data_IF_353056401469
#
_entry.id   IF_353056401469
#
_cell.length_a   1.000
_cell.length_b   1.000
_cell.length_c   1.000
_cell.angle_alpha   90.00
_cell.angle_beta   90.00
_cell.angle_gamma   90.00
#
_symmetry.space_group_name_H-M   'P 1'
#
loop_
_entity.id
_entity.type
_entity.pdbx_description
1 polymer ?
#
# COMPACT_ATOMS: atom_id res chain seq x y z
N UNK A 1 -4.07 -2.51 -11.53
CA UNK A 1 -2.75 -3.36 -11.57
C UNK A 1 -2.75 -3.80 -9.85
N UNK A 2 -2.63 -5.40 -9.59
CA UNK A 2 -2.24 -5.92 -8.50
C UNK A 2 -0.66 -6.37 -8.12
N UNK A 3 0.20 -5.88 -7.40
CA UNK A 3 1.31 -6.48 -7.32
C UNK A 3 1.23 -7.60 -6.28
N UNK A 4 2.09 -8.64 -6.57
CA UNK A 4 2.31 -9.88 -5.75
C UNK A 4 3.68 -9.85 -6.03
N UNK A 5 4.18 -9.94 -4.32
CA UNK A 5 5.98 -10.55 -4.17
C UNK A 5 5.63 -11.93 -3.97
N UNK A 6 5.85 -12.48 -4.30
CA UNK A 6 5.45 -14.16 -4.30
C UNK A 6 7.32 -14.75 -3.59
N UNK A 7 6.67 -15.61 -2.34
CA UNK A 7 8.18 -16.34 -1.76
C UNK A 7 7.78 -17.90 -1.86
N UNK A 8 7.08 -18.35 -2.29
CA UNK A 8 6.14 -19.67 -2.04
C UNK A 8 5.83 -20.35 -2.91
N UNK A 9 5.82 -21.28 -3.77
CA UNK A 9 5.00 -21.74 -4.55
C UNK A 9 3.53 -22.82 -4.19
N UNK A 10 3.69 -22.48 -2.93
CA UNK A 10 1.98 -23.16 -2.50
C UNK A 10 1.18 -21.95 -2.54
N UNK A 11 1.89 -20.65 -2.39
CA UNK A 11 1.13 -19.42 -2.65
C UNK A 11 0.61 -19.24 -3.97
N UNK A 12 2.12 -18.95 -4.77
CA UNK A 12 1.43 -19.12 -6.06
C UNK A 12 0.17 -19.95 -6.75
N UNK A 13 0.39 -21.31 -6.27
CA UNK A 13 -0.76 -22.59 -6.88
C UNK A 13 -2.05 -22.25 -6.34
N UNK A 14 -2.15 -21.34 -4.46
CA UNK A 14 -3.27 -21.05 -4.13
C UNK A 14 -3.89 -19.69 -4.88
N UNK A 15 -3.33 -18.86 -5.62
CA UNK A 15 -3.39 -17.54 -5.75
C UNK A 15 -3.90 -17.73 -7.51
N UNK A 16 -2.99 -18.49 -8.20
CA UNK A 16 -3.59 -18.76 -9.83
C UNK A 16 -4.75 -19.71 -9.63
N UNK A 17 -5.28 -20.71 -8.60
CA UNK A 17 -6.47 -21.22 -8.36
C UNK A 17 -7.57 -20.27 -8.23
N UNK A 18 -7.10 -19.08 -7.59
CA UNK A 18 -8.01 -17.85 -7.02
C UNK A 18 -8.68 -17.52 -8.13
N UNK A 19 -7.32 -16.34 -9.39
CA UNK A 19 -7.67 -16.03 -10.25
C UNK A 19 -8.07 -16.76 -11.71
N UNK A 20 -8.10 -18.05 -11.26
CA UNK A 20 -8.89 -18.57 -12.58
C UNK A 20 -10.56 -19.01 -12.44
N UNK A 21 -11.00 -18.09 -11.08
CA UNK A 21 -11.95 -18.17 -11.05
C UNK A 21 -12.77 -16.93 -12.27
N UNK A 22 -14.09 -16.70 -13.17
CA UNK A 22 -14.01 -16.19 -13.87
C UNK A 22 -14.57 -14.66 -13.11
N UNK A 23 -15.53 -14.51 -11.91
CA UNK A 23 -16.06 -13.80 -10.98
C UNK A 23 -14.52 -13.30 -10.53
N UNK A 24 -13.60 -13.43 -10.13
CA UNK A 24 -12.38 -13.05 -9.39
C UNK A 24 -11.32 -12.22 -10.23
N UNK A 25 -11.37 -12.60 -11.69
CA UNK A 25 -10.65 -11.77 -12.53
C UNK A 25 -11.41 -10.26 -12.83
N UNK A 26 -12.86 -10.49 -12.82
CA UNK A 26 -13.35 -8.81 -13.32
C UNK A 26 -13.69 -8.30 -12.29
N UNK A 27 -13.40 -8.63 -10.87
CA UNK A 27 -13.64 -7.69 -9.65
C UNK A 27 -11.93 -7.14 -9.40
N UNK A 28 -10.81 -8.21 -9.24
CA UNK A 28 -9.56 -8.25 -9.31
C UNK A 28 -9.00 -7.59 -10.07
N UNK A 29 -8.73 -6.06 -10.81
CA UNK A 29 -7.34 -5.50 -11.54
C UNK A 29 -7.00 -5.72 -12.93
N UNK A 30 -6.75 -4.95 -13.82
CA UNK A 30 -6.62 -4.79 -15.35
C UNK A 30 -5.36 -5.77 -15.35
N UNK A 31 -4.40 -6.27 -14.47
CA UNK A 31 -3.09 -6.49 -14.77
C UNK A 31 -2.61 -7.44 -13.61
N UNK A 32 -1.87 -8.61 -13.32
CA UNK A 32 -1.43 -9.02 -11.92
C UNK A 32 -0.09 -8.67 -12.25
N UNK A 33 1.26 -8.18 -11.51
CA UNK A 33 2.18 -7.99 -11.95
C UNK A 33 3.13 -8.68 -11.02
N UNK A 34 3.85 -10.48 -11.11
CA UNK A 34 4.50 -10.56 -10.32
C UNK A 34 5.63 -10.33 -10.08
N UNK A 35 6.49 -10.43 -8.92
CA UNK A 35 8.12 -10.60 -8.90
C UNK A 35 8.37 -11.52 -7.28
N UNK A 36 9.71 -11.84 -7.69
CA UNK A 36 10.33 -12.82 -7.16
C UNK A 36 10.66 -12.23 -5.07
N UNK A 37 10.30 -12.20 -4.25
CA UNK A 37 10.64 -12.49 -3.18
C UNK A 37 11.89 -12.30 -2.53
N UNK A 38 13.06 -13.28 -4.06
CA UNK A 38 14.51 -13.72 -3.28
C UNK A 38 14.71 -12.45 -4.51
N UNK A 39 14.26 -12.05 -5.26
CA UNK A 39 15.23 -10.84 -5.95
C UNK A 39 14.24 -9.03 -5.99
N UNK A 40 14.59 -8.70 -4.58
CA UNK A 40 13.79 -7.31 -3.79
C UNK A 40 14.10 -6.37 -4.74
N UNK A 41 15.50 -6.22 -5.41
CA UNK A 41 16.25 -5.24 -6.21
C UNK A 41 15.54 -4.70 -7.28
N UNK A 42 14.51 -5.81 -7.92
CA UNK A 42 13.68 -5.51 -9.04
C UNK A 42 12.68 -5.48 -9.22
N UNK A 43 12.21 -5.05 -7.48
CA UNK A 43 10.61 -5.07 -7.05
C UNK A 43 10.13 -3.77 -8.05
N UNK A 44 11.32 -2.97 -6.97
CA UNK A 44 10.91 -1.09 -7.86
C UNK A 44 11.00 -1.08 -9.30
N UNK A 45 12.00 -1.14 -9.44
CA UNK A 45 12.06 -1.20 -10.97
C UNK A 45 10.94 -1.72 -11.86
N UNK A 46 10.48 -2.87 -11.71
CA UNK A 46 9.24 -3.59 -12.04
C UNK A 46 8.20 -2.88 -12.05
N UNK A 47 8.25 -2.60 -10.91
CA UNK A 47 6.59 -1.38 -10.57
C UNK A 47 6.77 -0.22 -10.94
N UNK A 48 7.97 0.43 -10.70
CA UNK A 48 7.64 1.66 -12.06
C UNK A 48 7.43 1.65 -13.10
N UNK A 49 8.22 0.56 -13.51
CA UNK A 49 7.83 0.65 -15.27
C UNK A 49 6.18 0.58 -15.29
N UNK A 50 5.66 -0.60 -14.84
CA UNK A 50 4.59 -1.02 -15.03
C UNK A 50 3.25 0.15 -14.12
N UNK A 51 4.03 0.73 -13.88
CA UNK A 51 2.72 2.09 -13.21
C UNK A 51 2.67 3.22 -14.23
N UNK A 52 3.11 3.09 -15.23
CA UNK A 52 3.45 4.09 -16.36
C UNK A 52 1.77 3.88 -17.36
N UNK A 53 1.57 2.21 -17.08
CA UNK A 53 0.19 1.83 -17.96
C UNK A 53 -0.97 1.46 -16.62
N UNK A 54 -0.67 0.84 -16.01
CA UNK A 54 -1.61 0.44 -15.24
C UNK A 54 -1.47 1.09 -13.41
N UNK A 55 -2.53 1.53 -12.92
CA UNK A 55 -2.92 2.17 -11.73
C UNK A 55 -2.54 0.98 -10.55
N UNK A 56 -1.28 0.85 -9.79
CA UNK A 56 -1.73 -0.02 -8.77
C UNK A 56 -2.21 0.24 -7.46
N UNK A 57 -3.22 -0.78 -7.01
CA UNK A 57 -4.23 -0.75 -6.28
C UNK A 57 -3.98 -1.11 -5.01
N UNK A 58 -3.13 -2.49 -5.21
CA UNK A 58 -2.97 -3.37 -3.84
C UNK A 58 -1.51 -4.51 -3.94
N UNK A 59 -0.91 -4.19 -2.82
CA UNK A 59 0.73 -5.31 -3.08
C UNK A 59 0.16 -5.80 -2.24
N UNK A 60 0.38 -7.68 -2.58
CA UNK A 60 0.17 -8.65 -1.74
C UNK A 60 1.50 -9.20 -1.89
N UNK A 61 1.91 -9.32 -0.20
CA UNK A 61 3.39 -10.04 -0.08
C UNK A 61 3.34 -10.81 0.54
N UNK A 62 3.52 -12.25 -0.24
CA UNK A 62 3.82 -13.68 0.81
C UNK A 62 4.94 -13.64 0.91
N UNK A 63 4.91 -13.46 2.61
CA UNK A 63 6.51 -13.38 3.34
C UNK A 63 6.77 -14.52 3.95
N UNK A 64 7.67 -15.52 3.47
CA UNK A 64 7.46 -17.14 3.91
C UNK A 64 8.72 -17.15 5.04
N UNK A 65 9.27 -15.93 4.88
CA UNK A 65 11.02 -15.78 6.50
C UNK A 65 11.48 -14.75 5.96
N UNK A 66 12.34 -14.42 7.05
CA UNK A 66 13.11 -12.86 7.14
C UNK A 66 13.33 -12.69 5.57
N UNK A 67 13.26 -11.06 5.18
CA UNK A 67 13.77 -10.70 4.43
C UNK A 67 13.62 -9.08 4.31
N UNK A 68 14.40 -8.37 4.96
CA UNK A 68 14.03 -7.04 5.32
C UNK A 68 14.04 -5.85 3.60
N UNK A 69 14.90 -6.83 2.79
CA UNK A 69 14.55 -6.12 1.79
C UNK A 69 13.38 -6.22 1.21
N UNK A 70 12.75 -6.71 1.08
CA UNK A 70 11.47 -6.88 0.67
C UNK A 70 10.45 -5.99 1.45
N UNK A 71 10.73 -5.56 2.65
CA UNK A 71 9.73 -4.37 3.32
C UNK A 71 10.15 -3.56 2.92
N UNK A 72 11.55 -3.43 3.11
CA UNK A 72 12.40 -1.70 2.24
C UNK A 72 11.75 -1.71 0.76
N UNK A 73 11.76 -2.62 -0.10
CA UNK A 73 10.79 -2.09 -1.08
C UNK A 73 9.58 -1.92 -1.48
N UNK A 74 8.64 -2.54 -0.44
CA UNK A 74 7.01 -2.56 -0.12
C UNK A 74 7.38 -0.96 0.02
N UNK A 75 8.21 -0.78 1.36
CA UNK A 75 7.50 0.88 1.98
C UNK A 75 7.90 1.88 1.00
N UNK A 76 9.23 1.58 -0.11
CA UNK A 76 9.47 2.61 -1.56
C UNK A 76 8.63 3.02 -2.19
N UNK A 77 7.93 1.53 -1.92
CA UNK A 77 6.51 1.49 -3.50
C UNK A 77 5.41 2.13 -2.77
N UNK A 78 5.21 1.71 -1.04
CA UNK A 78 4.09 2.59 -0.40
C UNK A 78 4.02 4.20 -0.35
N UNK A 79 5.76 4.98 -0.52
CA UNK A 79 5.66 6.13 -0.16
C UNK A 79 5.37 6.83 -1.51
N UNK A 80 5.55 6.30 -2.65
CA UNK A 80 5.32 6.58 -4.17
C UNK A 80 3.75 6.85 -4.33
N UNK A 81 3.36 5.65 -3.59
CA UNK A 81 1.76 4.88 -4.13
C UNK A 81 1.38 4.92 -2.54
N UNK A 82 1.30 5.97 -1.65
CA UNK A 82 0.91 6.16 -0.58
C UNK A 82 -0.59 5.11 -0.18
N UNK A 83 -1.86 5.16 -1.20
CA UNK A 83 -2.89 4.58 -1.20
C UNK A 83 -3.37 3.21 -1.84
N UNK A 84 -2.02 2.40 -1.76
CA UNK A 84 -1.83 1.13 -1.89
C UNK A 84 -2.49 0.69 -0.70
N UNK A 85 -3.12 -0.51 -0.75
CA UNK A 85 -3.50 -1.85 0.36
C UNK A 85 -2.57 -2.32 0.45
N UNK A 86 -1.90 -2.83 1.45
CA UNK A 86 -0.68 -3.93 1.92
C UNK A 86 -1.19 -5.24 2.44
N UNK A 87 -1.14 -5.92 1.93
CA UNK A 87 -1.60 -7.50 2.54
C UNK A 87 -0.31 -8.15 2.69
N UNK A 88 -0.04 -8.79 3.69
CA UNK A 88 1.05 -9.82 4.12
C UNK A 88 0.56 -10.88 4.31
N UNK A 89 1.11 -11.85 3.61
CA UNK A 89 0.73 -13.16 3.84
C UNK A 89 1.86 -14.37 4.55
N UNK A 90 1.72 -14.51 5.93
CA UNK A 90 2.62 -15.32 6.43
C UNK A 90 2.16 -16.75 6.98
N UNK A 91 3.23 -17.44 6.97
CA UNK A 91 2.67 -18.85 6.98
C UNK A 91 2.30 -19.04 8.75
N UNK A 92 1.23 -19.86 9.35
CA UNK A 92 1.12 -20.00 10.61
C UNK A 92 1.98 -20.17 11.16
N UNK A 93 3.45 -20.57 11.05
CA UNK A 93 4.44 -20.64 12.01
C UNK A 93 5.72 -19.23 11.85
N UNK A 94 5.39 -18.49 11.64
CA UNK A 94 6.53 -17.47 11.25
C UNK A 94 5.63 -16.33 11.79
N UNK A 95 6.75 -16.04 13.04
CA UNK A 95 6.81 -15.19 14.10
C UNK A 95 8.39 -13.57 13.40
N UNK A 96 7.31 -12.66 13.33
CA UNK A 96 7.81 -11.14 12.75
C UNK A 96 8.49 -10.37 13.96
N UNK A 97 10.30 -10.51 14.02
CA UNK A 97 10.84 -9.85 15.02
C UNK A 97 10.61 -8.28 14.67
N UNK A 98 10.76 -7.52 15.76
CA UNK A 98 10.30 -6.01 16.31
C UNK A 98 10.79 -5.48 15.52
N UNK A 99 12.00 -5.23 14.11
CA UNK A 99 12.36 -4.35 13.33
C UNK A 99 10.73 -5.07 11.91
N UNK A 100 10.76 -6.02 11.59
CA UNK A 100 9.52 -6.41 10.63
C UNK A 100 8.72 -6.10 11.23
N UNK A 101 8.14 -6.00 12.28
CA UNK A 101 7.04 -5.36 12.97
C UNK A 101 6.46 -4.29 12.84
N UNK A 102 7.60 -3.47 13.06
CA UNK A 102 7.96 -1.65 12.69
C UNK A 102 7.46 -1.33 11.52
N UNK A 103 8.43 -2.06 10.45
CA UNK A 103 7.84 -2.18 8.67
C UNK A 103 6.32 -1.98 8.72
N UNK A 104 5.90 -3.01 8.82
CA UNK A 104 4.28 -3.79 8.95
C UNK A 104 3.65 -2.76 9.37
N UNK A 105 3.45 -2.43 10.54
CA UNK A 105 2.74 -1.10 10.96
C UNK A 105 2.92 0.20 10.17
N UNK A 106 4.23 0.36 9.87
CA UNK A 106 4.45 2.11 9.08
C UNK A 106 4.38 1.49 7.64
N UNK A 107 3.63 0.62 7.25
CA UNK A 107 3.49 0.46 5.78
C UNK A 107 1.53 -0.08 5.92
N UNK A 108 0.91 -0.17 7.18
CA UNK A 108 -0.27 -0.03 7.29
C UNK A 108 -0.90 -1.67 7.01
N UNK A 109 0.07 -2.82 6.81
CA UNK A 109 -0.22 -4.03 6.34
C UNK A 109 -1.57 -4.40 6.83
N UNK A 110 -1.87 -4.90 6.57
CA UNK A 110 -3.30 -5.98 6.93
C UNK A 110 -2.49 -7.37 6.79
N UNK A 111 -2.27 -8.10 7.98
CA UNK A 111 -1.81 -9.26 8.21
C UNK A 111 -2.72 -10.51 7.95
N UNK A 112 -2.26 -11.54 7.37
CA UNK A 112 -3.23 -12.85 7.16
C UNK A 112 -2.60 -14.05 7.25
N UNK A 113 -3.39 -14.98 7.94
CA UNK A 113 -2.81 -16.17 8.63
C UNK A 113 -3.50 -16.82 8.25
N UNK A 114 -3.39 -17.18 6.69
CA UNK A 114 -3.48 -17.86 5.52
C UNK A 114 -5.06 -17.58 4.02
N UNK A 115 -4.54 -18.34 3.56
CA UNK A 115 -4.91 -17.84 2.22
C UNK A 115 -6.39 -17.52 1.70
N UNK A 116 -7.48 -17.97 2.53
CA UNK A 116 -8.11 -17.50 2.95
C UNK A 116 -8.74 -15.85 3.10
N UNK A 117 -7.32 -15.38 4.01
CA UNK A 117 -7.74 -14.20 4.46
C UNK A 117 -7.04 -13.32 3.11
N UNK A 118 -5.98 -13.49 2.78
CA UNK A 118 -5.80 -12.97 1.87
C UNK A 118 -6.88 -12.96 0.41
N UNK A 119 -7.68 -14.02 0.23
CA UNK A 119 -8.74 -13.76 -0.73
C UNK A 119 -9.69 -12.77 -0.48
N UNK A 120 -10.36 -13.18 1.09
CA UNK A 120 -11.19 -12.65 1.55
C UNK A 120 -10.45 -10.39 1.17
N UNK A 121 -9.53 -10.30 2.21
CA UNK A 121 -9.17 -8.48 2.19
C UNK A 121 -8.88 -8.50 0.39
N UNK A 122 -8.48 -9.25 -0.73
CA UNK A 122 -8.81 -8.86 -1.96
C UNK A 122 -10.19 -8.52 -2.43
N UNK A 123 -11.48 -9.66 -2.13
CA UNK A 123 -12.95 -9.25 -2.29
C UNK A 123 -13.32 -8.44 -1.26
N UNK A 124 -12.91 -8.04 -0.12
CA UNK A 124 -13.02 -6.60 0.57
C UNK A 124 -13.30 -5.11 -0.81
N UNK A 125 -14.63 -5.04 -1.36
CA UNK A 125 -14.77 -3.50 -2.30
C UNK A 125 -13.81 -2.23 -1.46
N UNK A 126 -13.92 -2.76 -0.09
CA UNK A 126 -13.34 -1.15 0.55
C UNK A 126 -12.24 -1.39 0.08
N UNK A 127 -11.57 -1.10 -0.75
CA UNK A 127 -9.92 -0.51 -0.56
C UNK A 127 -9.69 0.43 0.45
N UNK A 128 -8.89 -0.02 1.56
CA UNK A 128 -9.13 1.35 2.67
C UNK A 128 -9.05 2.46 2.19
N UNK A 129 -10.40 3.16 2.22
CA UNK A 129 -10.47 4.39 1.55
C UNK A 129 -8.72 5.42 2.04
N UNK A 130 -8.54 6.23 1.37
CA UNK A 130 -7.59 6.78 1.74
C UNK A 130 -7.54 8.01 2.50
N UNK A 131 -7.14 7.75 4.09
CA UNK A 131 -7.81 9.37 5.04
C UNK A 131 -7.67 10.34 4.31
N UNK A 132 -7.21 10.86 3.35
CA UNK A 132 -7.23 11.95 2.24
C UNK A 132 -8.53 11.54 1.53
N UNK A 133 -9.06 10.54 0.68
CA UNK A 133 -10.13 10.48 0.51
C UNK A 133 -11.50 10.95 1.20
N UNK A 134 -11.24 10.31 2.53
CA UNK A 134 -12.28 10.05 3.59
C UNK A 134 -12.26 11.79 3.89
N UNK A 135 -11.44 12.29 4.14
CA UNK A 135 -11.31 13.85 4.43
C UNK A 135 -11.61 14.58 3.52
N UNK A 136 -11.28 14.29 2.05
CA UNK A 136 -11.89 15.13 0.88
C UNK A 136 -12.95 14.74 0.73
N UNK A 137 -13.52 13.75 0.04
CA UNK A 137 -15.33 13.82 0.73
C UNK A 137 -16.48 14.21 1.74
N UNK A 138 -15.68 14.42 2.60
CA UNK A 138 -16.28 14.94 4.03
C UNK A 138 -16.43 16.44 4.03
N UNK A 139 -14.83 16.81 3.70
CA UNK A 139 -15.00 18.11 4.48
C UNK A 139 -15.64 19.10 2.97
N UNK A 140 -15.36 18.28 1.27
CA UNK A 140 -15.68 18.72 0.22
C UNK A 140 -16.89 19.32 0.09
N UNK A 141 -18.36 19.05 1.01
CA UNK A 141 -19.42 18.87 1.44
C UNK A 141 -19.63 20.03 2.07
N UNK A 142 -18.35 20.97 2.66
CA UNK A 142 -18.95 21.84 3.90
C UNK A 142 -18.07 23.12 3.07
N UNK A 143 -16.88 22.70 2.66
CA UNK A 143 -15.98 23.50 2.20
C UNK A 143 -15.36 22.99 0.55
N UNK A 144 -14.69 24.00 -0.06
CA UNK A 144 -13.98 24.00 -1.51
C UNK A 144 -12.83 23.69 -1.19
N UNK A 145 -11.87 22.60 -0.84
CA UNK A 145 -10.99 22.00 -0.63
C UNK A 145 -10.42 21.05 -2.01
N UNK A 146 -9.03 21.38 -2.12
CA UNK A 146 -8.42 19.85 -2.74
C UNK A 146 -7.61 18.54 -2.47
N UNK A 147 -8.06 17.59 -2.89
CA UNK A 147 -7.10 16.19 -2.90
C UNK A 147 -5.63 16.76 -1.45
N UNK A 148 -4.77 17.82 -2.48
CA UNK A 148 -3.59 18.29 -2.11
C UNK A 148 -3.95 18.64 -0.31
N UNK A 149 -5.34 19.41 -0.60
CA UNK A 149 -5.26 20.31 1.28
C UNK A 149 -5.44 19.06 2.36
N UNK A 150 -6.74 18.07 1.33
CA UNK A 150 -7.04 16.83 1.65
C UNK A 150 -5.79 15.56 2.66
N UNK A 151 -5.03 15.78 1.83
CA UNK A 151 -3.65 14.92 2.61
C UNK A 151 -2.63 15.78 3.27
N UNK A 152 -2.69 17.11 2.91
CA UNK A 152 -1.75 18.09 4.12
C UNK A 152 -2.88 17.80 5.85
N UNK A 153 -3.70 17.95 5.51
CA UNK A 153 -5.25 17.38 6.85
C UNK A 153 -4.28 16.11 7.19
N UNK A 154 -4.14 15.56 6.40
CA UNK A 154 -3.99 14.10 6.82
C UNK A 154 -2.78 13.73 7.41
N UNK A 155 -1.70 14.37 6.90
CA UNK A 155 -0.58 14.18 7.68
C UNK A 155 -0.54 15.32 9.19
N UNK A 156 -1.43 16.41 9.04
CA UNK A 156 -1.83 16.84 10.41
C UNK A 156 -2.49 15.95 11.63
N UNK A 157 -3.43 15.41 11.03
CA UNK A 157 -4.00 14.95 11.56
C UNK A 157 -2.96 13.19 12.86
N UNK A 158 -2.13 12.77 11.50
CA UNK A 158 -1.11 12.20 11.35
C UNK A 158 -0.37 12.62 13.07
N UNK A 159 0.13 13.64 13.30
CA UNK A 159 0.60 14.45 14.13
C UNK A 159 2.39 14.43 13.29
N UNK A 160 2.52 14.29 12.14
CA UNK A 160 3.76 15.01 11.54
C UNK A 160 4.24 16.41 11.86
N UNK A 161 5.08 15.93 12.13
CA UNK A 161 5.64 17.94 12.38
C UNK A 161 5.99 18.39 10.74
N UNK A 162 5.80 20.44 11.13
CA UNK A 162 5.90 20.45 9.64
C UNK A 162 6.82 20.75 9.19
N UNK A 163 8.04 20.68 9.62
CA UNK A 163 9.00 20.31 8.80
C UNK A 163 9.30 18.97 7.75
N UNK A 164 8.25 17.68 8.14
CA UNK A 164 8.52 16.72 7.55
C UNK A 164 7.46 16.65 6.32
N UNK A 165 6.25 17.35 6.86
CA UNK A 165 5.29 18.04 5.88
C UNK A 165 5.71 18.65 4.50
N UNK A 166 6.80 19.36 4.74
CA UNK A 166 7.42 20.62 3.95
C UNK A 166 8.19 19.73 2.91
N UNK A 167 8.81 18.70 3.70
CA UNK A 167 9.79 17.91 2.97
C UNK A 167 9.21 17.31 2.14
N UNK A 168 8.27 16.47 2.57
CA UNK A 168 7.23 15.81 1.55
C UNK A 168 6.31 16.37 0.37
N UNK A 169 6.68 17.97 0.62
CA UNK A 169 5.75 18.63 -0.57
C UNK A 169 6.38 19.42 -1.43
N UNK A 170 7.73 19.26 -1.04
CA UNK A 170 8.72 20.14 -1.66
C UNK A 170 8.38 21.39 -1.60
N UNK A 171 8.02 22.10 -0.48
CA UNK A 171 7.52 23.20 0.11
C UNK A 171 8.50 23.94 0.95
N UNK A 172 8.67 25.53 1.60
CA UNK A 172 9.47 26.10 2.33
C UNK A 172 8.12 26.05 3.47
N UNK A 173 9.07 25.59 4.47
CA UNK A 173 7.68 25.80 5.87
C UNK A 173 6.94 26.26 6.30
N UNK A 174 7.30 27.70 6.00
CA UNK A 174 6.59 28.97 6.19
C UNK A 174 5.10 28.53 4.91
N UNK A 175 5.57 27.97 3.80
CA UNK A 175 4.40 27.99 2.44
C UNK A 175 3.28 27.02 3.36
N UNK A 176 4.08 25.86 3.81
CA UNK A 176 3.23 24.98 4.99
C UNK A 176 2.23 25.44 6.19
N UNK A 177 3.12 26.44 6.89
CA UNK A 177 2.37 26.92 7.87
C UNK A 177 0.90 28.18 7.79
N UNK A 178 1.23 28.56 6.62
CA UNK A 178 0.06 29.45 5.74
C UNK A 178 -1.12 28.43 5.21
N UNK A 179 -0.60 27.52 4.66
CA UNK A 179 -1.21 26.53 3.95
C UNK A 179 -2.25 26.01 5.17
N UNK A 180 -1.88 25.76 6.64
CA UNK A 180 -2.36 25.29 7.35
C UNK A 180 -3.17 26.02 8.23
N UNK A 181 -2.82 27.53 8.08
CA UNK A 181 -3.54 28.88 9.27
C UNK A 181 -5.28 28.82 7.85
N UNK A 182 -5.12 28.83 6.37
CA UNK A 182 -6.01 29.15 5.88
C UNK A 182 -7.22 28.62 5.65
N UNK A 183 -7.09 27.17 6.79
CA UNK A 183 -7.87 26.24 6.93
C UNK A 183 -8.93 27.23 7.78
#
# INVERSE_FOLDING_TARGET
MLLVISGSGYFDLGFDSYFSRVKCRTTCTEKILYCSFEDPKAIVSNVMAASEKYYLRCLVIDYPWSNIAVLQSALYIKIHFPLISVVVYSTGGYRFNELEASYLEILGAQLNVGFSGVCSALMQRRMPVSAVDIIYAAASRFVEISKKDALLISFILAGLKLKDIASAYNKDIKQVYYDRAGF
#
